data_IF_454093938153
#
_entry.id   IF_454093938153
#
_cell.length_a   1.000
_cell.length_b   1.000
_cell.length_c   1.000
_cell.angle_alpha   90.00
_cell.angle_beta   90.00
_cell.angle_gamma   90.00
#
_symmetry.space_group_name_H-M   'P 1'
#
loop_
_entity.id
_entity.type
_entity.pdbx_description
1 polymer ?
#
# COMPACT_ATOMS: atom_id res chain seq x y z
N UNK A 1 -8.85 -46.12 29.95
CA UNK A 1 -8.97 -45.98 28.33
C UNK A 1 -7.68 -44.88 27.85
N UNK A 2 -6.72 -45.32 28.01
CA UNK A 2 -6.10 -44.75 27.23
C UNK A 2 -5.88 -44.53 25.52
N UNK A 3 -5.85 -43.27 25.27
CA UNK A 3 -5.96 -42.97 24.25
C UNK A 3 -4.43 -42.55 23.67
N UNK A 4 -4.05 -42.94 22.31
CA UNK A 4 -2.52 -43.35 21.87
C UNK A 4 -2.52 -41.75 21.59
N UNK A 5 -1.58 -40.94 21.90
CA UNK A 5 -1.11 -39.97 20.31
C UNK A 5 -0.28 -40.02 19.29
N UNK A 6 -0.96 -40.65 18.38
CA UNK A 6 -0.20 -40.88 16.99
C UNK A 6 0.62 -39.60 16.73
N UNK A 7 2.03 -39.43 16.93
CA UNK A 7 2.58 -38.37 16.26
C UNK A 7 2.74 -38.71 14.32
N UNK A 8 2.42 -38.26 13.53
CA UNK A 8 2.37 -38.30 12.19
C UNK A 8 3.51 -36.74 11.60
N UNK A 9 4.78 -38.23 11.69
CA UNK A 9 5.84 -37.05 10.73
C UNK A 9 5.69 -37.32 9.42
N UNK A 10 6.33 -35.63 8.65
CA UNK A 10 6.60 -35.26 7.08
C UNK A 10 5.83 -36.13 6.23
N UNK A 11 4.60 -34.64 5.64
CA UNK A 11 5.00 -34.79 4.06
C UNK A 11 5.07 -32.92 3.83
N UNK A 12 5.60 -32.59 3.13
CA UNK A 12 6.61 -31.40 2.30
C UNK A 12 5.96 -29.99 3.03
N UNK A 13 6.71 -29.54 3.49
CA UNK A 13 5.87 -27.91 3.64
C UNK A 13 6.09 -27.19 2.73
N UNK A 14 4.79 -27.15 2.09
CA UNK A 14 4.29 -26.03 1.26
C UNK A 14 3.70 -25.22 2.27
N UNK A 15 4.63 -24.39 2.53
CA UNK A 15 4.21 -22.96 3.45
C UNK A 15 2.79 -22.54 3.47
N UNK A 16 1.97 -22.85 4.31
CA UNK A 16 0.55 -22.08 4.44
C UNK A 16 1.08 -20.69 4.77
N UNK A 17 0.62 -20.05 3.62
CA UNK A 17 0.80 -18.32 3.90
C UNK A 17 -0.24 -17.55 5.38
N UNK A 18 0.59 -16.91 5.88
CA UNK A 18 -0.50 -16.20 6.54
C UNK A 18 -0.34 -14.55 6.44
N UNK A 19 -1.62 -14.44 5.88
CA UNK A 19 -1.57 -13.13 5.88
C UNK A 19 -1.04 -12.01 6.58
N UNK A 20 0.04 -10.84 6.71
CA UNK A 20 0.18 -10.07 7.97
C UNK A 20 -1.05 -8.91 7.41
N UNK A 21 -2.04 -8.64 8.78
CA UNK A 21 -3.07 -7.64 8.72
C UNK A 21 -2.30 -6.36 8.71
N UNK A 22 -2.94 -5.60 8.06
CA UNK A 22 -2.30 -3.94 7.64
C UNK A 22 -2.41 -2.98 9.12
N UNK A 23 -3.30 -3.33 10.29
CA UNK A 23 -2.68 -2.58 11.84
C UNK A 23 -1.65 -3.42 12.06
N UNK A 24 -1.21 -4.65 12.20
CA UNK A 24 0.02 -4.87 12.68
C UNK A 24 1.00 -4.35 12.03
N UNK A 25 1.12 -4.37 10.44
CA UNK A 25 1.93 -3.36 9.78
C UNK A 25 2.33 -1.97 10.69
N UNK A 26 1.07 -1.25 10.71
CA UNK A 26 0.95 -0.13 10.84
C UNK A 26 1.77 -0.50 12.27
N UNK A 27 1.67 -0.79 13.17
CA UNK A 27 1.44 -1.05 14.53
C UNK A 27 3.11 -1.09 14.65
N UNK A 28 4.03 -1.89 14.05
CA UNK A 28 5.40 -2.33 13.72
C UNK A 28 5.84 -1.33 13.30
N UNK A 29 5.93 -0.22 11.86
CA UNK A 29 6.42 0.39 11.55
C UNK A 29 6.48 1.68 12.49
N UNK A 30 5.21 1.85 13.47
CA UNK A 30 4.70 3.06 14.00
C UNK A 30 6.05 3.35 15.56
N UNK A 31 6.71 2.20 15.45
CA UNK A 31 7.89 2.06 16.40
C UNK A 31 8.78 2.24 15.98
N UNK A 32 9.06 2.25 14.64
CA UNK A 32 10.36 2.46 14.19
C UNK A 32 10.59 3.97 14.41
N UNK A 33 11.45 4.73 14.65
CA UNK A 33 11.78 6.78 14.61
C UNK A 33 11.82 7.41 13.23
N UNK A 34 12.30 7.05 12.67
CA UNK A 34 12.15 7.31 11.10
C UNK A 34 10.90 7.26 10.32
N UNK A 35 10.34 5.76 10.43
CA UNK A 35 9.05 5.78 9.68
C UNK A 35 7.70 6.48 10.10
N UNK A 36 7.59 6.26 11.21
CA UNK A 36 6.81 6.63 12.35
C UNK A 36 6.01 8.75 11.62
N UNK A 37 7.07 9.05 10.89
CA UNK A 37 6.18 10.77 10.21
C UNK A 37 6.32 10.16 8.96
N UNK A 38 6.41 9.00 8.57
CA UNK A 38 6.00 8.56 7.18
C UNK A 38 4.16 7.83 7.23
N UNK A 39 4.15 7.81 8.11
CA UNK A 39 2.70 6.66 8.16
C UNK A 39 1.65 7.63 8.53
N UNK A 40 0.68 7.52 7.35
CA UNK A 40 -0.67 8.10 7.71
C UNK A 40 -1.76 7.82 9.14
N UNK A 41 -1.72 8.91 9.60
CA UNK A 41 -2.58 8.52 10.60
C UNK A 41 -4.22 7.18 10.62
N UNK A 42 -4.11 6.00 11.12
CA UNK A 42 -4.68 5.21 10.96
C UNK A 42 -5.08 4.54 12.28
N UNK A 43 -6.40 4.04 12.14
CA UNK A 43 -6.78 3.38 13.73
C UNK A 43 -8.12 2.17 13.34
N UNK A 44 -8.34 1.67 14.34
CA UNK A 44 -9.35 0.09 13.93
C UNK A 44 -10.92 1.45 13.98
N UNK A 45 -11.75 0.96 13.02
CA UNK A 45 -13.14 1.71 12.70
C UNK A 45 -13.94 1.78 13.95
N UNK A 46 -14.46 3.16 14.58
CA UNK A 46 -15.51 3.25 14.61
C UNK A 46 -16.72 4.19 14.53
N UNK A 47 -17.54 4.40 14.65
CA UNK A 47 -17.99 5.32 14.76
C UNK A 47 -17.59 6.56 15.05
N UNK A 48 -17.60 6.97 15.98
CA UNK A 48 -16.70 8.43 16.85
C UNK A 48 -15.18 8.58 16.05
N UNK A 49 -14.60 7.55 15.83
CA UNK A 49 -13.00 7.82 14.84
C UNK A 49 -13.20 8.36 14.17
N UNK A 50 -14.45 7.81 12.85
CA UNK A 50 -14.51 8.21 11.53
C UNK A 50 -14.83 9.50 11.34
N UNK A 51 -15.90 9.83 12.12
CA UNK A 51 -16.58 10.96 12.31
C UNK A 51 -15.41 12.07 12.59
N UNK A 52 -14.63 12.10 13.75
CA UNK A 52 -13.57 12.79 14.35
C UNK A 52 -12.37 12.84 12.89
N UNK A 53 -12.03 11.85 12.55
CA UNK A 53 -10.95 12.06 11.20
C UNK A 53 -11.82 12.22 10.10
N UNK A 54 -13.02 12.34 9.58
CA UNK A 54 -13.39 13.07 8.93
C UNK A 54 -13.34 14.57 8.53
N UNK A 55 -13.70 15.10 10.12
CA UNK A 55 -13.88 16.48 10.36
C UNK A 55 -12.19 16.94 10.01
N UNK A 56 -10.84 16.17 10.68
CA UNK A 56 -10.02 16.66 10.99
C UNK A 56 -9.09 16.54 9.27
N UNK A 57 -9.80 15.82 8.90
CA UNK A 57 -8.39 15.69 7.31
C UNK A 57 -9.45 15.59 6.14
N UNK A 58 -10.86 16.06 6.39
CA UNK A 58 -11.96 15.95 5.06
C UNK A 58 -11.93 14.93 4.50
N UNK A 59 -11.02 14.07 4.35
CA UNK A 59 -11.18 12.89 3.45
C UNK A 59 -10.58 11.91 4.54
N UNK A 60 -11.00 10.38 4.56
CA UNK A 60 -11.05 9.35 5.05
C UNK A 60 -10.60 7.90 3.69
N UNK A 61 -10.05 7.42 3.72
CA UNK A 61 -10.27 5.60 4.00
C UNK A 61 -10.61 4.57 4.83
N UNK A 62 -11.56 3.75 4.31
CA UNK A 62 -11.52 2.90 5.68
C UNK A 62 -11.18 1.59 4.01
N UNK A 63 -10.82 0.74 4.73
CA UNK A 63 -9.74 -0.50 4.20
C UNK A 63 -9.77 -1.54 5.00
N UNK A 64 -10.07 -2.53 4.49
CA UNK A 64 -10.08 -4.06 5.10
C UNK A 64 -8.70 -4.21 5.82
N UNK A 65 -8.54 -4.99 6.84
CA UNK A 65 -7.66 -5.27 7.39
C UNK A 65 -6.57 -6.40 6.39
N UNK A 66 -7.26 -7.33 5.91
CA UNK A 66 -6.70 -7.81 5.18
C UNK A 66 -7.28 -7.86 3.75
N UNK A 67 -6.41 -8.17 2.41
CA UNK A 67 -6.65 -8.24 1.56
C UNK A 67 -5.77 -7.09 0.62
N UNK A 68 -6.16 -7.10 -0.63
CA UNK A 68 -5.08 -6.50 -1.42
C UNK A 68 -5.77 -5.89 -2.62
N UNK A 69 -5.01 -5.57 -3.71
CA UNK A 69 -5.72 -4.31 -4.73
C UNK A 69 -6.68 -3.31 -4.89
N UNK A 70 -6.32 -3.11 -3.31
CA UNK A 70 -7.58 -1.73 -3.27
C UNK A 70 -8.96 -2.26 -3.43
N UNK A 71 -9.06 -3.27 -3.23
CA UNK A 71 -10.76 -4.54 -3.28
C UNK A 71 -11.62 -3.59 -1.83
N UNK A 72 -12.46 -3.70 -1.91
CA UNK A 72 -13.58 -3.22 -0.74
C UNK A 72 -12.76 -1.91 0.35
N UNK A 73 -11.84 -1.29 -0.51
CA UNK A 73 -11.67 0.26 0.30
C UNK A 73 -12.67 0.91 -0.45
N UNK A 74 -13.21 1.88 0.71
CA UNK A 74 -14.29 2.62 1.07
C UNK A 74 -13.55 4.31 1.14
N UNK A 75 -13.82 5.13 0.02
CA UNK A 75 -13.49 6.50 0.32
C UNK A 75 -14.61 7.59 1.01
N UNK A 76 -14.31 7.94 2.70
CA UNK A 76 -15.68 8.94 2.57
C UNK A 76 -14.73 10.56 2.54
N UNK A 77 -15.76 11.31 2.14
CA UNK A 77 -15.13 12.45 1.22
C UNK A 77 -16.22 13.72 2.15
N UNK A 78 -15.93 15.00 2.89
CA UNK A 78 -16.65 15.94 3.82
C UNK A 78 -16.74 17.35 2.44
N UNK A 79 -17.49 17.29 1.73
CA UNK A 79 -17.88 17.85 0.64
C UNK A 79 -19.11 19.10 1.12
N UNK A 80 -18.72 20.23 1.40
CA UNK A 80 -19.13 21.39 2.57
C UNK A 80 -19.93 20.80 3.24
N UNK A 81 -21.64 20.95 3.57
CA UNK A 81 -22.52 19.82 4.40
C UNK A 81 -22.58 18.77 4.11
N UNK A 82 -22.67 18.38 3.00
CA UNK A 82 -22.80 16.89 2.44
C UNK A 82 -21.40 16.01 2.76
N UNK A 83 -21.25 14.64 2.75
CA UNK A 83 -20.51 13.83 2.25
C UNK A 83 -20.68 13.12 1.19
N UNK A 84 -19.33 12.84 0.66
CA UNK A 84 -19.26 11.63 -0.71
C UNK A 84 -18.56 10.49 -0.22
N UNK A 85 -19.48 9.43 -0.43
CA UNK A 85 -18.98 8.04 -0.34
C UNK A 85 -19.07 7.41 -1.08
N UNK A 86 -17.29 6.76 -1.64
CA UNK A 86 -17.11 5.98 -3.12
C UNK A 86 -16.79 4.42 -2.47
N UNK A 87 -17.24 4.03 -3.47
CA UNK A 87 -16.74 2.20 -3.14
C UNK A 87 -16.51 1.24 -5.01
N UNK A 88 -15.42 1.35 -5.22
CA UNK A 88 -15.64 0.91 -6.47
C UNK A 88 -16.32 2.28 -7.14
N UNK A 89 -17.39 1.33 -8.27
CA UNK A 89 -17.77 2.65 -8.75
C UNK A 89 -18.72 2.99 -8.61
N UNK A 90 -19.30 2.47 -7.44
CA UNK A 90 -20.82 3.04 -6.72
C UNK A 90 -19.98 4.69 -5.91
N UNK A 91 -20.90 5.42 -6.00
CA UNK A 91 -21.02 6.82 -5.31
C UNK A 91 -22.46 7.35 -4.74
N UNK A 92 -22.26 7.71 -3.19
CA UNK A 92 -23.24 8.01 -2.76
C UNK A 92 -23.11 9.74 -2.53
N UNK A 93 -23.78 10.49 -2.65
CA UNK A 93 -23.74 11.97 -1.68
C UNK A 93 -24.62 12.21 -0.47
N UNK A 94 -24.05 12.21 0.65
CA UNK A 94 -25.23 11.93 1.74
C UNK A 94 -24.81 13.11 2.75
N UNK A 95 -25.97 13.46 3.71
CA UNK A 95 -26.40 14.39 4.25
C UNK A 95 -25.51 13.74 5.78
N UNK A 96 -24.57 14.42 6.68
CA UNK A 96 -24.37 14.07 7.83
C UNK A 96 -24.84 13.06 9.05
N UNK A 97 -26.31 13.02 9.07
CA UNK A 97 -26.89 11.95 9.63
C UNK A 97 -26.37 10.74 9.00
N UNK A 98 -26.42 10.40 7.72
CA UNK A 98 -26.77 9.43 6.82
C UNK A 98 -25.48 8.17 6.51
N UNK A 99 -24.07 9.59 6.88
CA UNK A 99 -22.68 9.42 6.06
C UNK A 99 -22.46 7.85 6.71
N UNK A 100 -22.99 7.18 8.08
CA UNK A 100 -22.24 6.90 8.77
C UNK A 100 -22.99 5.17 8.21
N UNK A 101 -24.30 5.39 7.82
CA UNK A 101 -24.94 3.91 7.02
C UNK A 101 -24.58 3.92 5.89
N UNK A 102 -23.87 4.75 5.11
CA UNK A 102 -23.89 4.97 4.04
C UNK A 102 -22.31 4.18 3.79
N UNK A 103 -20.78 4.57 4.59
CA UNK A 103 -20.14 3.77 4.71
C UNK A 103 -20.08 2.27 5.18
N UNK A 104 -21.26 1.91 5.89
CA UNK A 104 -21.85 0.34 6.66
C UNK A 104 -22.14 0.11 5.75
N UNK A 105 -22.71 0.53 4.15
CA UNK A 105 -23.68 -0.43 3.25
C UNK A 105 -22.38 -0.88 2.66
N UNK A 106 -21.44 -0.44 2.69
CA UNK A 106 -20.08 -1.19 1.49
C UNK A 106 -19.11 -1.88 2.33
N UNK A 107 -19.15 -2.19 3.97
CA UNK A 107 -18.31 -2.89 4.40
C UNK A 107 -19.03 -4.16 4.25
N UNK A 108 -18.35 -5.17 4.18
CA UNK A 108 -18.32 -6.79 4.13
C UNK A 108 -18.63 -7.24 5.96
N UNK A 109 -19.81 -7.86 5.76
CA UNK A 109 -20.15 -8.71 7.52
C UNK A 109 -18.92 -9.22 7.99
N UNK A 110 -18.51 -9.56 9.28
CA UNK A 110 -17.89 -10.04 9.48
C UNK A 110 -16.11 -9.91 9.59
N UNK A 111 -15.92 -9.03 8.92
CA UNK A 111 -14.39 -8.46 8.51
C UNK A 111 -14.17 -7.33 9.27
N UNK A 112 -13.08 -7.18 9.91
CA UNK A 112 -12.12 -6.04 10.56
C UNK A 112 -11.71 -4.58 9.40
N UNK A 113 -12.00 -3.81 9.42
CA UNK A 113 -11.94 -2.63 8.99
C UNK A 113 -11.16 -1.43 9.74
N UNK A 114 -10.13 -0.70 9.17
CA UNK A 114 -9.63 0.42 9.42
C UNK A 114 -9.91 1.80 9.16
N UNK A 115 -9.64 2.42 9.39
CA UNK A 115 -10.11 4.19 8.95
C UNK A 115 -8.72 5.01 9.23
N UNK A 116 -8.13 5.52 7.71
CA UNK A 116 -7.05 6.33 7.48
C UNK A 116 -7.18 7.51 6.99
N UNK A 117 -6.35 8.24 7.39
CA UNK A 117 -6.31 9.81 7.14
C UNK A 117 -6.42 9.35 5.66
N UNK A 118 -6.48 10.47 4.87
CA UNK A 118 -6.98 11.17 3.30
C UNK A 118 -5.73 11.79 3.00
N UNK A 119 -4.77 11.40 1.65
CA UNK A 119 -3.82 12.34 1.77
C UNK A 119 -3.35 13.33 0.31
N UNK A 120 -3.23 14.06 0.13
CA UNK A 120 -2.85 15.55 -0.43
C UNK A 120 -1.75 14.96 -1.49
N UNK A 121 -2.06 14.01 -2.03
CA UNK A 121 -0.82 13.46 -3.36
C UNK A 121 -0.89 14.79 -4.29
N UNK A 122 0.79 14.90 -4.73
CA UNK A 122 1.01 14.92 -5.81
C UNK A 122 0.30 14.33 -6.75
N UNK A 123 0.08 15.07 -8.27
CA UNK A 123 -0.38 14.48 -9.28
C UNK A 123 0.42 14.69 -10.43
N UNK A 124 0.55 13.73 -11.55
CA UNK A 124 1.34 13.38 -12.69
C UNK A 124 0.27 13.17 -13.85
N UNK A 125 0.49 14.24 -14.63
CA UNK A 125 -0.40 14.63 -15.54
C UNK A 125 -1.86 14.59 -15.34
N UNK A 126 -2.46 15.19 -13.93
CA UNK A 126 -3.66 15.15 -13.87
C UNK A 126 -4.04 13.95 -12.36
N UNK A 127 -2.88 12.83 -12.58
CA UNK A 127 -3.79 11.47 -12.26
C UNK A 127 -2.72 11.25 -10.85
N UNK A 128 -3.30 10.70 -9.66
CA UNK A 128 -2.58 10.31 -8.39
C UNK A 128 -1.62 9.46 -9.27
N UNK A 129 -0.79 9.38 -8.14
CA UNK A 129 0.32 8.27 -8.51
C UNK A 129 1.11 7.63 -7.36
N UNK A 130 1.39 6.78 -7.24
CA UNK A 130 2.62 6.26 -6.18
C UNK A 130 4.02 5.61 -6.62
N UNK A 131 4.76 5.43 -5.79
CA UNK A 131 6.30 4.48 -6.10
C UNK A 131 5.64 3.78 -5.47
N UNK A 132 6.46 2.10 -6.35
CA UNK A 132 6.00 0.93 -6.28
C UNK A 132 7.79 0.39 -6.20
N UNK A 133 8.14 0.46 -4.94
CA UNK A 133 9.51 -0.63 -4.85
C UNK A 133 9.27 -2.10 -4.45
N UNK A 134 9.65 -3.26 -5.05
CA UNK A 134 9.82 -4.32 -5.54
C UNK A 134 11.08 -4.78 -4.85
N UNK A 135 11.33 -5.36 -3.38
CA UNK A 135 11.86 -5.89 -2.45
C UNK A 135 12.03 -7.54 -2.69
N UNK A 136 13.35 -7.79 -2.81
CA UNK A 136 13.53 -9.35 -3.02
C UNK A 136 14.87 -9.71 -1.97
N UNK A 137 14.72 -10.99 -1.10
CA UNK A 137 15.81 -11.01 -0.51
C UNK A 137 16.29 -12.70 -1.02
N UNK A 138 16.98 -12.66 -2.30
CA UNK A 138 17.49 -13.79 -2.85
C UNK A 138 18.04 -14.76 -2.53
N UNK A 139 18.98 -14.35 -1.17
CA UNK A 139 20.28 -15.02 -0.15
C UNK A 139 19.70 -14.61 0.91
N UNK A 140 20.66 -14.14 2.02
CA UNK A 140 20.07 -13.83 2.86
C UNK A 140 19.86 -11.91 3.16
N UNK A 141 20.17 -11.00 2.33
CA UNK A 141 20.21 -9.63 2.12
C UNK A 141 19.24 -8.92 1.60
N UNK A 142 18.31 -7.84 1.82
CA UNK A 142 17.33 -7.14 0.68
C UNK A 142 17.70 -6.76 -0.49
N UNK A 143 17.45 -6.52 -1.30
CA UNK A 143 17.70 -5.96 -2.42
C UNK A 143 16.82 -5.41 -3.32
N UNK A 144 16.83 -4.31 -3.89
CA UNK A 144 15.87 -3.58 -4.68
C UNK A 144 16.05 -4.14 -5.79
N UNK A 145 14.73 -4.87 -6.53
CA UNK A 145 14.59 -5.60 -8.04
C UNK A 145 14.05 -4.75 -8.74
N UNK A 146 13.41 -3.80 -8.51
CA UNK A 146 12.53 -3.12 -9.37
C UNK A 146 11.56 -1.52 -8.92
N UNK A 147 11.99 -0.64 -9.36
CA UNK A 147 11.34 0.64 -8.99
C UNK A 147 10.81 1.17 -10.19
N UNK A 148 9.36 1.99 -9.88
CA UNK A 148 8.49 2.10 -10.81
C UNK A 148 7.31 3.21 -10.43
N UNK A 149 6.99 4.19 -10.86
CA UNK A 149 5.33 4.76 -10.82
C UNK A 149 4.18 4.13 -11.02
N UNK A 150 3.34 4.04 -9.88
CA UNK A 150 2.28 3.43 -10.72
C UNK A 150 1.03 4.97 -10.51
N UNK A 151 1.00 4.84 -11.93
CA UNK A 151 0.07 6.44 -12.47
C UNK A 151 -1.88 5.86 -12.33
N UNK A 152 -2.29 6.16 -11.69
CA UNK A 152 -3.68 5.44 -11.66
C UNK A 152 -4.88 6.03 -13.18
N UNK A 153 -5.76 5.39 -13.23
CA UNK A 153 -6.20 5.63 -14.75
C UNK A 153 -6.83 6.89 -14.06
N UNK A 154 -7.51 7.72 -15.08
CA UNK A 154 -8.11 9.06 -15.12
C UNK A 154 -9.80 9.18 -13.66
N UNK A 155 -9.29 10.00 -12.81
CA UNK A 155 -10.48 9.91 -12.04
C UNK A 155 -10.36 8.97 -11.09
N UNK A 156 -9.91 7.95 -10.92
CA UNK A 156 -9.67 6.75 -10.14
C UNK A 156 -9.08 7.29 -8.83
N UNK A 157 -9.21 6.64 -7.90
CA UNK A 157 -8.97 6.83 -6.30
C UNK A 157 -7.66 6.31 -5.92
N UNK A 158 -7.62 4.70 -6.18
CA UNK A 158 -6.78 4.27 -6.15
C UNK A 158 -5.70 3.96 -7.81
N UNK A 159 -4.67 3.32 -7.37
CA UNK A 159 -3.85 3.00 -8.18
C UNK A 159 -3.18 2.18 -8.78
N UNK A 160 -4.07 1.40 -8.34
CA UNK A 160 -3.73 -0.38 -8.78
C UNK A 160 -3.96 -0.63 -10.29
N UNK A 161 -3.14 -1.45 -10.71
CA UNK A 161 -2.86 -1.73 -12.03
C UNK A 161 -3.58 -2.43 -12.26
N UNK A 162 -4.61 -3.63 -11.37
CA UNK A 162 -5.42 -4.58 -11.96
C UNK A 162 -7.25 -3.25 -12.69
N UNK A 163 -7.28 -2.39 -12.03
CA UNK A 163 -7.94 -1.19 -12.48
C UNK A 163 -7.95 0.00 -13.28
N UNK A 164 -6.99 -0.39 -13.97
CA UNK A 164 -6.62 0.59 -15.55
C UNK A 164 -5.28 1.50 -15.09
N UNK A 165 -4.25 1.30 -14.08
CA UNK A 165 -3.16 2.19 -14.23
C UNK A 165 -2.32 1.62 -14.63
N UNK A 166 -1.23 2.15 -15.10
CA UNK A 166 0.24 1.90 -15.56
C UNK A 166 1.02 2.04 -14.96
N UNK A 167 2.48 1.57 -15.35
CA UNK A 167 3.71 1.57 -14.80
C UNK A 167 4.19 2.76 -15.55
N UNK A 168 5.56 3.46 -15.13
CA UNK A 168 6.45 4.81 -15.61
C UNK A 168 7.58 4.60 -14.96
N UNK A 169 8.27 5.03 -15.35
CA UNK A 169 10.03 5.17 -14.89
C UNK A 169 9.55 6.53 -13.87
N UNK A 170 9.70 5.70 -12.46
CA UNK A 170 9.18 7.19 -11.19
C UNK A 170 10.04 8.20 -11.18
N UNK A 171 11.60 8.61 -12.01
CA UNK A 171 12.51 9.65 -12.36
C UNK A 171 11.81 10.60 -13.38
N UNK A 172 10.90 10.53 -14.23
CA UNK A 172 10.29 10.85 -15.00
C UNK A 172 8.88 11.50 -14.40
N UNK A 173 7.88 10.40 -13.80
CA UNK A 173 7.01 10.82 -13.13
C UNK A 173 7.42 11.87 -12.17
N UNK A 174 8.36 11.86 -11.06
CA UNK A 174 9.07 12.50 -9.74
C UNK A 174 9.57 14.32 -10.54
N UNK A 175 10.50 13.95 -11.57
CA UNK A 175 11.05 15.03 -12.45
C UNK A 175 9.79 15.94 -12.61
N UNK A 176 8.74 15.50 -13.63
CA UNK A 176 7.55 16.19 -14.15
C UNK A 176 6.61 16.91 -12.93
N UNK A 177 6.45 16.19 -11.56
CA UNK A 177 5.97 16.48 -10.40
C UNK A 177 6.74 17.99 -9.80
N UNK A 178 8.52 17.62 -10.05
CA UNK A 178 8.59 19.00 -9.12
C UNK A 178 9.28 19.41 -10.30
N UNK A 179 8.14 20.06 -11.19
CA UNK A 179 8.74 21.47 -12.56
C UNK A 179 10.27 21.15 -13.00
N UNK A 180 10.70 19.77 -13.13
CA UNK A 180 12.06 19.55 -13.42
C UNK A 180 13.09 19.66 -12.56
N UNK A 181 12.92 20.13 -11.53
CA UNK A 181 14.43 20.27 -10.58
C UNK A 181 14.11 18.85 -10.48
N UNK A 182 15.57 18.73 -10.87
CA UNK A 182 16.59 17.62 -10.84
C UNK A 182 17.20 17.42 -9.21
N UNK A 183 17.40 18.11 -8.57
CA UNK A 183 17.82 18.04 -7.16
C UNK A 183 17.13 17.31 -6.59
N UNK A 184 15.86 17.74 -6.36
CA UNK A 184 14.44 17.74 -5.23
C UNK A 184 13.97 16.25 -5.93
N UNK A 185 14.00 16.13 -7.70
CA UNK A 185 13.98 14.82 -8.20
C UNK A 185 14.56 13.73 -7.32
N UNK A 186 15.90 13.87 -7.52
CA UNK A 186 17.22 12.71 -6.71
C UNK A 186 16.92 12.94 -5.23
N UNK A 187 16.77 13.65 -4.46
CA UNK A 187 16.65 13.66 -3.05
C UNK A 187 15.23 12.64 -2.44
N UNK A 188 14.01 12.98 -3.52
CA UNK A 188 12.97 12.34 -3.05
C UNK A 188 13.11 10.72 -3.38
N UNK A 189 13.60 10.34 -4.54
CA UNK A 189 14.13 9.67 -4.96
C UNK A 189 15.27 8.36 -4.06
N UNK A 190 16.03 9.07 -3.56
CA UNK A 190 17.12 8.52 -2.70
C UNK A 190 16.33 8.31 -1.41
N UNK A 191 15.55 8.85 -0.71
CA UNK A 191 14.62 9.15 0.29
C UNK A 191 13.53 7.30 0.36
N UNK A 192 13.09 7.37 -1.13
CA UNK A 192 12.15 6.28 -1.49
C UNK A 192 12.89 5.55 -1.08
N UNK A 193 13.94 4.99 -1.86
CA UNK A 193 15.08 3.73 -1.23
C UNK A 193 15.30 3.14 -0.18
N UNK A 194 15.74 4.58 0.52
CA UNK A 194 15.99 3.99 1.95
C UNK A 194 14.78 3.93 2.81
N UNK A 195 13.53 4.37 2.51
CA UNK A 195 12.62 4.27 2.95
C UNK A 195 12.21 2.48 3.14
N UNK A 196 12.85 2.18 1.78
CA UNK A 196 12.04 0.75 1.45
C UNK A 196 12.68 -0.18 1.94
N UNK A 197 14.16 0.21 2.20
CA UNK A 197 15.03 -1.20 2.77
C UNK A 197 14.59 -0.69 4.31
N UNK A 198 14.16 0.58 4.72
CA UNK A 198 13.99 -0.02 6.48
C UNK A 198 12.29 -0.26 6.46
N UNK A 199 11.80 -0.38 5.74
CA UNK A 199 10.27 -1.13 6.06
C UNK A 199 10.86 -2.47 6.13
N UNK A 200 11.59 -2.71 4.78
CA UNK A 200 11.64 -4.09 4.52
C UNK A 200 12.13 -4.83 6.42
N UNK A 201 13.10 -3.96 6.40
CA UNK A 201 13.88 -5.28 7.93
C UNK A 201 12.69 -4.77 8.81
N UNK A 202 12.06 -3.87 8.90
CA UNK A 202 11.41 -3.46 10.15
C UNK A 202 10.35 -4.57 9.71
N UNK A 203 9.47 -5.05 8.64
CA UNK A 203 8.62 -6.38 8.69
C UNK A 203 9.12 -7.55 8.98
N UNK A 204 10.19 -7.83 8.31
CA UNK A 204 11.19 -8.64 7.86
C UNK A 204 11.30 -9.63 9.90
N UNK A 205 12.05 -8.56 10.38
CA UNK A 205 11.88 -8.56 12.10
C UNK A 205 10.86 -9.80 12.58
N UNK A 206 9.65 -9.35 12.49
CA UNK A 206 8.62 -10.54 13.40
C UNK A 206 8.12 -11.23 11.92
N UNK A 207 8.18 -10.95 10.92
CA UNK A 207 7.54 -12.00 9.58
C UNK A 207 7.72 -12.10 8.78
N UNK A 208 9.11 -13.08 8.82
CA UNK A 208 10.13 -13.72 8.15
C UNK A 208 9.65 -14.03 6.65
N UNK A 209 10.16 -13.01 5.88
CA UNK A 209 9.23 -12.68 4.47
C UNK A 209 10.53 -12.35 3.15
N UNK A 210 10.47 -13.17 1.97
CA UNK A 210 11.55 -13.12 0.76
C UNK A 210 11.16 -11.85 0.05
N UNK A 211 9.75 -11.44 -0.05
CA UNK A 211 9.63 -10.68 -1.17
C UNK A 211 8.61 -9.24 -0.44
N UNK A 212 8.75 -8.28 -0.88
CA UNK A 212 7.80 -6.70 -0.62
C UNK A 212 7.70 -6.05 -1.66
N UNK A 213 6.47 -5.85 -1.78
CA UNK A 213 6.19 -4.85 -2.76
C UNK A 213 5.38 -3.25 -1.95
N UNK A 214 6.23 -2.53 -1.82
CA UNK A 214 6.21 -1.63 -0.58
C UNK A 214 5.57 -0.49 -1.80
N UNK A 215 4.23 0.34 -1.43
CA UNK A 215 3.77 1.21 -2.19
C UNK A 215 4.15 2.88 -1.18
N UNK A 216 4.82 4.17 -1.89
CA UNK A 216 4.73 5.00 -1.39
C UNK A 216 4.23 6.09 -2.02
N UNK A 217 3.30 6.65 -1.32
CA UNK A 217 3.01 8.18 -2.06
C UNK A 217 3.49 9.60 -1.71
N UNK A 218 3.33 10.64 -2.65
CA UNK A 218 4.54 11.44 -2.58
C UNK A 218 3.34 12.52 -2.58
N UNK A 219 3.68 13.67 -1.68
CA UNK A 219 3.26 14.47 -1.59
C UNK A 219 3.65 15.78 -2.30
N UNK A 220 3.03 17.21 -2.91
CA UNK A 220 3.23 18.00 -3.94
C UNK A 220 4.65 19.16 -2.76
N UNK A 221 4.39 18.81 -1.35
CA UNK A 221 5.80 19.29 -0.72
C UNK A 221 7.08 18.14 -0.79
N UNK A 222 6.54 17.01 -1.16
CA UNK A 222 7.82 16.16 -0.92
C UNK A 222 7.43 15.16 0.22
N UNK A 223 6.68 15.10 1.01
CA UNK A 223 6.56 14.49 1.57
C UNK A 223 5.83 13.13 1.78
N UNK A 224 6.79 12.12 1.97
CA UNK A 224 7.03 10.79 1.10
C UNK A 224 5.52 9.54 2.87
N UNK A 225 4.64 9.46 1.80
CA UNK A 225 3.61 8.41 2.86
C UNK A 225 4.01 6.98 2.25
N UNK A 226 3.83 6.13 3.49
CA UNK A 226 3.65 4.51 3.57
C UNK A 226 2.22 4.20 3.27
N UNK A 227 2.12 3.75 2.01
CA UNK A 227 0.35 2.98 1.64
C UNK A 227 0.69 1.61 2.05
N UNK A 228 0.92 0.71 1.82
CA UNK A 228 1.06 -0.49 2.14
C UNK A 228 2.24 -1.14 1.94
N UNK A 229 2.60 -2.57 2.69
CA UNK A 229 4.18 -3.23 2.51
C UNK A 229 3.29 -4.40 2.25
N UNK A 230 3.38 -5.13 0.97
CA UNK A 230 2.69 -6.34 0.73
C UNK A 230 3.69 -7.76 0.67
N UNK A 231 3.63 -8.52 1.59
CA UNK A 231 4.96 -9.93 1.41
C UNK A 231 4.73 -10.59 -0.15
N UNK A 232 3.51 -10.84 -0.66
CA UNK A 232 3.20 -11.09 -1.71
C UNK A 232 2.72 -10.10 -3.03
N UNK A 233 4.12 -9.40 -3.16
CA UNK A 233 4.05 -8.28 -4.75
C UNK A 233 3.30 -8.81 -5.79
N UNK A 234 2.66 -8.79 -6.52
CA UNK A 234 2.21 -9.04 -8.13
C UNK A 234 4.21 -7.70 -8.93
N UNK A 235 4.51 -8.34 -10.07
CA UNK A 235 5.48 -8.14 -10.82
C UNK A 235 5.25 -7.94 -12.20
N UNK A 236 3.84 -8.10 -12.47
CA UNK A 236 3.56 -7.92 -13.96
C UNK A 236 3.29 -6.41 -14.72
N UNK A 237 3.19 -5.45 -13.42
CA UNK A 237 3.71 -3.96 -13.77
C UNK A 237 4.87 -3.84 -14.38
N UNK A 238 5.65 -4.43 -13.85
CA UNK A 238 7.00 -4.01 -14.70
C UNK A 238 7.40 -4.56 -16.33
N UNK A 239 6.60 -5.65 -16.46
CA UNK A 239 6.76 -5.94 -17.86
C UNK A 239 6.07 -4.10 -18.61
N UNK A 240 5.25 -3.20 -18.44
CA UNK A 240 5.11 -2.38 -19.01
C UNK A 240 6.06 -1.27 -19.26
N UNK A 241 7.41 -1.57 -18.31
CA UNK A 241 8.12 -0.39 -18.44
C UNK A 241 9.03 -0.62 -20.08
N UNK A 242 9.27 0.37 -20.66
CA UNK A 242 10.06 0.07 -21.65
C UNK A 242 11.58 -0.77 -21.18
N UNK A 243 12.26 -0.62 -20.64
CA UNK A 243 13.40 -1.17 -20.15
C UNK A 243 12.71 -2.37 -19.58
N UNK A 244 13.39 -3.77 -19.73
CA UNK A 244 12.34 -5.27 -19.15
C UNK A 244 14.10 -5.27 -18.38
N UNK A 245 14.98 -4.45 -18.02
CA UNK A 245 16.40 -4.91 -17.00
C UNK A 245 15.36 -5.61 -15.62
N UNK A 246 14.65 -4.55 -15.21
CA UNK A 246 14.10 -4.79 -13.55
C UNK A 246 13.17 -5.77 -13.89
N UNK A 247 12.09 -6.17 -14.89
CA UNK A 247 11.26 -7.58 -14.68
C UNK A 247 12.15 -8.54 -15.10
N UNK A 248 13.25 -8.91 -15.53
CA UNK A 248 14.39 -9.79 -15.65
C UNK A 248 15.03 -10.19 -14.21
N UNK A 249 15.21 -8.78 -13.63
CA UNK A 249 16.16 -9.01 -11.90
C UNK A 249 14.91 -9.84 -11.29
N UNK A 250 13.40 -9.66 -11.11
CA UNK A 250 12.82 -9.91 -10.00
C UNK A 250 12.43 -11.23 -10.68
N UNK A 251 12.33 -11.54 -11.94
CA UNK A 251 12.20 -13.08 -12.33
C UNK A 251 13.40 -13.60 -11.63
N UNK A 252 14.99 -13.52 -12.00
CA UNK A 252 16.01 -14.38 -11.79
C UNK A 252 15.88 -14.48 -10.18
N UNK A 253 15.49 -13.21 -9.61
CA UNK A 253 15.71 -13.50 -8.06
C UNK A 253 14.47 -14.45 -7.45
N UNK A 254 13.69 -14.10 -8.09
CA UNK A 254 12.28 -15.39 -7.88
C UNK A 254 12.65 -16.48 -7.73
N UNK A 255 13.48 -17.00 -9.46
CA UNK A 255 13.78 -17.75 -9.29
C UNK A 255 14.65 -18.78 -7.80
N UNK A 256 15.51 -17.95 -7.31
CA UNK A 256 16.72 -17.89 -6.45
C UNK A 256 15.53 -18.14 -5.24
N UNK A 257 14.75 -17.45 -4.77
CA UNK A 257 14.26 -17.52 -3.67
C UNK A 257 13.20 -19.17 -3.54
N UNK A 258 13.11 -19.50 -4.69
CA UNK A 258 12.16 -20.84 -4.88
C UNK A 258 13.23 -22.31 -4.61
N UNK A 259 14.23 -21.84 -5.01
CA UNK A 259 15.00 -23.25 -5.06
C UNK A 259 16.18 -23.01 -3.89
N UNK A 260 15.62 -22.16 -2.35
CA UNK A 260 16.47 -22.09 -1.16
C UNK A 260 14.99 -22.44 -0.50
#
# INVERSE_FOLDING_TARGET
MHIHVVCAKTQQNRGIFVPIGKMIQYKEMRQHPILRSHLPETRWITNARTLRMLDTYRTVFIKPNYGSGGTGIIRAKKVGRRYEVRCGSSRRVVRSHAVRRAIRSYRRPHRRYLVQQGLKLAKYKGSIFDARVYMQKPDSEWVISGVTGRVAAPRKVVTNYRKGGHAAPLSKVLLRVFKNDRAKMKEILDQIIELSRIIADTIDKNHPVRELGIDLAVEKSGQIWIIEANPHPGHMLFRQLPNHKMIRNILRNKRRIHHH
#
